data_IF_815903976498
#
_entry.id   IF_815903976498
#
_cell.length_a   1.000
_cell.length_b   1.000
_cell.length_c   1.000
_cell.angle_alpha   90.00
_cell.angle_beta   90.00
_cell.angle_gamma   90.00
#
_symmetry.space_group_name_H-M   'P 1'
#
loop_
_entity.id
_entity.type
_entity.pdbx_description
1 polymer ?
#
# COMPACT_ATOMS: atom_id res chain seq x y z
N UNK A 1 -3.47 -8.82 6.22
CA UNK A 1 -3.79 -7.14 7.16
C UNK A 1 -5.31 -6.86 7.08
N UNK A 2 -6.38 -7.35 7.83
CA UNK A 2 -7.91 -7.34 8.14
C UNK A 2 -7.87 -5.59 7.95
N UNK A 3 -7.54 -4.63 8.65
CA UNK A 3 -7.34 -3.59 8.99
C UNK A 3 -8.04 -2.67 7.11
N UNK A 4 -7.15 -3.34 6.32
CA UNK A 4 -7.23 -2.56 4.89
C UNK A 4 -8.76 -2.85 4.25
N UNK A 5 -9.68 -3.94 4.45
CA UNK A 5 -10.54 -3.75 4.82
C UNK A 5 -12.03 -2.87 5.17
N UNK A 6 -11.81 -2.24 6.32
CA UNK A 6 -12.28 -1.25 6.67
C UNK A 6 -12.37 0.15 5.86
N UNK A 7 -11.06 0.10 4.78
CA UNK A 7 -10.49 1.17 4.17
C UNK A 7 -10.93 1.54 2.80
N UNK A 8 -11.98 0.38 2.46
CA UNK A 8 -12.62 0.31 1.21
C UNK A 8 -11.44 -0.68 -0.22
N UNK A 9 -10.74 -1.30 0.68
CA UNK A 9 -10.17 -2.79 0.15
C UNK A 9 -10.63 -3.99 0.43
N UNK A 10 -11.86 -4.10 1.05
CA UNK A 10 -12.09 -4.82 1.42
C UNK A 10 -12.83 -6.06 -0.05
N UNK A 11 -12.71 -5.53 -1.04
CA UNK A 11 -13.11 -6.01 -2.37
C UNK A 11 -11.77 -6.40 -3.19
N UNK A 12 -10.29 -6.04 -2.45
CA UNK A 12 -8.87 -6.34 -3.15
C UNK A 12 -8.94 -7.83 -2.96
N UNK A 13 -8.78 -8.60 -4.30
CA UNK A 13 -9.16 -9.97 -3.71
C UNK A 13 -7.86 -10.63 -3.65
N UNK A 14 -7.31 -10.24 -4.96
CA UNK A 14 -5.75 -11.05 -5.44
C UNK A 14 -4.81 -10.08 -5.56
N UNK A 15 -3.37 -9.86 -5.41
CA UNK A 15 -2.71 -9.37 -5.73
C UNK A 15 -2.09 -9.80 -6.62
N UNK A 16 -1.99 -9.27 -7.92
CA UNK A 16 -1.82 -10.00 -9.23
C UNK A 16 -0.30 -9.43 -9.61
N UNK A 17 0.13 -8.07 -9.31
CA UNK A 17 1.72 -8.03 -9.75
C UNK A 17 2.48 -6.87 -8.61
N UNK A 18 3.78 -7.19 -8.86
CA UNK A 18 4.49 -6.13 -7.66
C UNK A 18 5.33 -5.17 -8.91
N UNK A 19 5.40 -4.26 -8.50
CA UNK A 19 6.01 -3.63 -9.80
C UNK A 19 7.29 -2.90 -8.86
N UNK A 20 7.26 -2.53 -7.87
CA UNK A 20 8.15 -2.29 -6.82
C UNK A 20 8.06 -2.28 -5.79
N UNK A 21 9.13 -2.49 -4.54
CA UNK A 21 9.17 -2.62 -3.37
C UNK A 21 10.26 -2.41 -2.58
N UNK A 22 10.38 -1.18 -1.47
CA UNK A 22 11.75 -0.61 -0.74
C UNK A 22 10.88 -0.54 0.78
N UNK A 23 12.15 -1.92 1.63
CA UNK A 23 11.79 -1.85 2.84
C UNK A 23 13.22 -0.66 3.18
N UNK A 24 12.11 0.51 3.70
CA UNK A 24 13.34 1.61 3.59
C UNK A 24 13.52 2.15 4.98
N UNK A 25 12.89 1.33 6.14
CA UNK A 25 13.55 1.31 7.42
C UNK A 25 13.82 0.16 8.26
N UNK A 26 14.08 -0.50 9.30
CA UNK A 26 14.08 -1.84 10.02
C UNK A 26 12.61 -1.56 10.48
N UNK A 27 11.69 -2.81 10.64
CA UNK A 27 10.96 -2.89 11.89
C UNK A 27 11.32 -3.99 12.99
N UNK A 28 10.92 -3.86 14.09
CA UNK A 28 11.53 -4.58 15.31
C UNK A 28 10.21 -4.71 16.31
N UNK A 29 10.64 -5.98 17.21
CA UNK A 29 9.68 -6.32 17.79
C UNK A 29 9.44 -5.71 18.78
N UNK A 30 7.66 -5.28 19.19
CA UNK A 30 7.05 -4.19 19.85
C UNK A 30 7.03 -2.83 19.09
N UNK A 31 7.14 -2.54 17.78
CA UNK A 31 6.54 -1.82 16.48
C UNK A 31 4.95 -2.19 16.52
N UNK A 32 4.11 -0.66 16.21
CA UNK A 32 2.75 -0.80 16.09
C UNK A 32 3.06 -0.55 14.84
N UNK A 33 2.25 -1.72 13.81
CA UNK A 33 2.38 -1.23 12.08
C UNK A 33 0.73 -0.38 11.31
N UNK A 34 1.43 0.92 11.09
CA UNK A 34 0.10 1.21 10.86
C UNK A 34 0.54 1.26 8.99
N UNK A 35 -0.55 1.38 8.55
CA UNK A 35 -0.47 1.55 6.53
C UNK A 35 -1.73 2.77 5.94
N UNK A 36 -1.29 3.11 5.42
CA UNK A 36 -2.01 3.82 4.10
C UNK A 36 -1.65 3.24 2.88
N UNK A 37 -2.98 3.35 2.17
CA UNK A 37 -2.91 3.43 0.49
C UNK A 37 -3.34 4.32 -0.42
N UNK A 38 -2.59 4.63 -1.23
CA UNK A 38 -2.81 5.50 -2.53
C UNK A 38 -3.58 5.13 -3.59
N UNK A 39 -4.41 5.06 -4.80
CA UNK A 39 -4.53 4.62 -5.76
C UNK A 39 -3.94 5.50 -7.07
N UNK A 40 -3.03 4.56 -7.34
CA UNK A 40 -1.61 4.92 -8.46
C UNK A 40 -2.78 4.87 -10.03
N UNK A 41 -3.35 4.02 -10.27
CA UNK A 41 -4.68 3.78 -11.51
C UNK A 41 -5.01 2.68 -11.19
N UNK A 42 -6.09 2.82 -12.41
CA UNK A 42 -6.79 2.01 -12.83
C UNK A 42 -6.93 1.22 -14.02
N UNK A 43 -7.07 -0.24 -13.94
CA UNK A 43 -7.02 -1.32 -15.83
C UNK A 43 -8.37 -1.60 -15.88
N UNK A 44 -9.28 -2.29 -17.05
CA UNK A 44 -9.86 -2.62 -17.51
C UNK A 44 -9.39 -4.17 -17.44
N UNK A 45 -9.77 -5.09 -17.51
CA UNK A 45 -9.63 -6.51 -17.69
C UNK A 45 -10.39 -7.51 -18.53
N UNK A 46 -9.93 -8.20 -19.20
CA UNK A 46 -10.52 -8.73 -20.15
C UNK A 46 -12.13 -9.88 -19.36
N UNK A 47 -11.89 -9.88 -18.40
CA UNK A 47 -12.81 -10.84 -17.40
C UNK A 47 -14.20 -9.83 -17.22
N UNK A 48 -15.37 -10.15 -17.57
CA UNK A 48 -16.93 -9.32 -17.32
C UNK A 48 -16.72 -8.95 -15.57
N UNK A 49 -17.35 -7.56 -15.08
CA UNK A 49 -17.31 -7.40 -13.70
C UNK A 49 -15.81 -7.57 -13.06
N UNK A 50 -14.78 -8.04 -13.67
CA UNK A 50 -13.29 -7.42 -12.61
C UNK A 50 -12.63 -6.34 -13.35
N UNK A 51 -11.86 -5.55 -12.52
CA UNK A 51 -10.65 -4.57 -12.65
C UNK A 51 -10.03 -4.92 -12.08
N UNK A 52 -8.67 -4.20 -12.35
CA UNK A 52 -7.28 -3.72 -11.73
C UNK A 52 -7.20 -2.49 -10.83
N UNK A 53 -6.57 -2.67 -9.80
CA UNK A 53 -6.54 -1.33 -9.17
C UNK A 53 -4.80 -1.33 -9.24
N UNK A 54 -4.05 -0.34 -9.62
CA UNK A 54 -2.67 0.11 -9.10
C UNK A 54 -2.94 0.64 -7.08
N UNK A 55 -2.47 0.06 -6.60
CA UNK A 55 -2.39 0.68 -5.29
C UNK A 55 -0.54 0.71 -4.78
N UNK A 56 0.11 1.78 -4.36
CA UNK A 56 0.84 1.89 -3.44
C UNK A 56 0.71 1.62 -2.12
N UNK A 57 1.15 1.41 -1.47
CA UNK A 57 0.80 0.42 0.11
C UNK A 57 2.12 1.26 0.67
N UNK A 58 1.89 1.97 1.73
CA UNK A 58 3.14 2.42 2.70
C UNK A 58 2.76 1.98 3.93
N UNK A 59 3.47 1.50 4.59
CA UNK A 59 3.69 0.88 5.90
C UNK A 59 4.44 1.82 6.65
N UNK A 60 3.96 1.95 8.00
CA UNK A 60 4.83 3.00 8.85
C UNK A 60 4.09 2.69 10.78
N UNK A 61 5.40 3.23 11.12
CA UNK A 61 4.99 2.91 12.79
C UNK A 61 4.41 3.57 13.32
N UNK A 62 4.02 3.56 14.06
CA UNK A 62 2.61 3.94 14.72
C UNK A 62 3.08 5.43 15.90
N UNK A 63 2.85 6.73 15.72
CA UNK A 63 3.37 8.08 15.81
C UNK A 63 3.79 8.74 14.45
N UNK A 64 3.75 7.97 13.15
CA UNK A 64 4.32 8.25 11.96
C UNK A 64 3.04 9.84 11.79
N UNK A 65 3.31 10.66 11.00
CA UNK A 65 2.19 11.58 10.38
C UNK A 65 1.71 11.08 9.62
N UNK A 66 0.60 11.56 9.15
CA UNK A 66 -0.13 11.06 7.79
C UNK A 66 0.10 11.07 6.71
N UNK A 67 -0.19 10.23 6.00
CA UNK A 67 0.72 9.92 4.55
C UNK A 67 2.34 10.38 4.51
N UNK A 68 2.78 9.93 5.78
CA UNK A 68 4.47 10.19 5.66
C UNK A 68 5.15 9.17 4.59
N UNK A 69 5.67 9.91 3.19
CA UNK A 69 6.70 8.91 2.89
C UNK A 69 7.96 9.40 2.55
N UNK A 70 8.94 10.41 1.83
CA UNK A 70 9.40 11.10 1.68
C UNK A 70 9.86 12.55 2.22
N UNK A 71 10.81 12.70 2.64
CA UNK A 71 11.50 14.27 3.18
C UNK A 71 11.66 14.96 1.64
N UNK A 72 11.83 16.07 1.84
CA UNK A 72 12.26 17.51 0.69
C UNK A 72 13.55 16.80 0.10
N UNK A 73 14.35 15.97 0.79
CA UNK A 73 15.54 15.58 0.60
C UNK A 73 15.20 14.10 -0.36
N UNK A 74 13.96 14.01 -0.57
CA UNK A 74 13.89 12.52 -1.64
C UNK A 74 13.52 11.40 -0.52
N UNK A 75 14.70 11.08 0.46
CA UNK A 75 14.65 10.21 1.03
C UNK A 75 13.62 9.69 2.25
N UNK A 76 13.36 8.62 2.15
CA UNK A 76 12.03 7.77 2.99
C UNK A 76 12.19 8.49 4.72
N UNK A 77 11.15 8.88 5.17
CA UNK A 77 11.03 9.19 6.71
C UNK A 77 11.00 8.12 7.47
N UNK A 78 12.09 8.49 8.55
CA UNK A 78 12.16 7.65 9.64
C UNK A 78 11.15 6.53 10.35
N UNK A 79 10.47 6.78 10.25
CA UNK A 79 8.77 6.21 10.52
C UNK A 79 8.82 5.15 9.29
N UNK A 80 8.91 5.58 7.96
CA UNK A 80 8.68 4.63 6.88
C UNK A 80 8.80 3.22 6.84
N UNK A 81 8.14 2.18 6.85
CA UNK A 81 8.95 0.88 6.92
C UNK A 81 8.88 0.33 5.69
N UNK A 82 8.18 0.16 4.64
CA UNK A 82 7.35 -0.28 3.33
C UNK A 82 6.90 0.69 2.50
N UNK A 83 7.26 0.82 1.35
CA UNK A 83 6.67 1.42 0.29
C UNK A 83 6.27 0.09 -0.73
N UNK A 84 5.15 -0.28 -1.04
CA UNK A 84 5.04 -1.19 -2.01
C UNK A 84 3.96 -1.06 -3.17
N UNK A 85 4.39 -0.79 -4.51
CA UNK A 85 3.58 -0.35 -5.63
C UNK A 85 3.06 -2.09 -6.28
N UNK A 86 1.72 -2.09 -6.41
CA UNK A 86 1.59 -3.52 -6.33
C UNK A 86 0.29 -3.34 -7.52
N UNK A 87 -0.47 -4.35 -8.18
CA UNK A 87 -2.03 -4.29 -8.80
C UNK A 87 -2.82 -5.56 -7.72
N UNK A 88 -4.06 -5.28 -7.37
CA UNK A 88 -4.88 -6.44 -7.37
C UNK A 88 -6.12 -6.20 -8.27
N UNK A 89 -6.83 -7.28 -7.95
CA UNK A 89 -7.96 -7.18 -8.91
C UNK A 89 -9.10 -7.09 -7.72
N UNK A 90 -10.28 -6.34 -8.30
CA UNK A 90 -11.74 -5.74 -7.86
C UNK A 90 -12.90 -6.21 -8.60
N UNK A 91 -14.02 -6.34 -7.77
CA UNK A 91 -15.45 -6.35 -8.29
C UNK A 91 -15.62 -5.28 -9.04
N UNK A 92 -15.78 -4.75 -10.11
CA UNK A 92 -16.76 -3.73 -10.37
C UNK A 92 -18.01 -3.44 -9.93
#
# INVERSE_FOLDING_TARGET
ARALSFNGLANAQMIVALNAGAHANPCFSGDTVRAWSEVLDKAETAAPGVGAIRLRLVAVKHGAVPFALKGEDGKYLPEVLLDLDYWALMPL
#
